data_IF_344029190516
#
_entry.id   IF_344029190516
#
_cell.length_a   1.000
_cell.length_b   1.000
_cell.length_c   1.000
_cell.angle_alpha   90.00
_cell.angle_beta   90.00
_cell.angle_gamma   90.00
#
_symmetry.space_group_name_H-M   'P 1'
#
loop_
_entity.id
_entity.type
_entity.pdbx_description
1 polymer ?
#
# COMPACT_ATOMS: atom_id res chain seq x y z
N UNK A 1 18.28 -26.55 -25.46
CA UNK A 1 18.87 -25.92 -24.72
C UNK A 1 19.70 -26.88 -23.46
N UNK A 2 20.62 -26.99 -23.53
CA UNK A 2 21.30 -27.34 -22.17
C UNK A 2 20.82 -26.76 -20.68
N UNK A 3 21.55 -27.34 -19.35
CA UNK A 3 21.36 -26.67 -18.46
C UNK A 3 21.90 -25.14 -18.09
N UNK A 4 23.06 -25.45 -18.40
CA UNK A 4 23.50 -23.75 -17.97
C UNK A 4 23.15 -23.00 -19.27
N UNK A 5 22.87 -23.07 -20.28
CA UNK A 5 22.37 -22.75 -21.64
C UNK A 5 20.71 -22.16 -21.13
N UNK A 6 20.02 -22.51 -20.17
CA UNK A 6 19.12 -22.66 -19.79
C UNK A 6 19.28 -21.00 -18.69
N UNK A 7 19.76 -21.51 -17.65
CA UNK A 7 20.67 -20.62 -16.46
C UNK A 7 20.90 -19.56 -17.42
N UNK A 8 21.71 -19.52 -18.35
CA UNK A 8 22.51 -17.84 -18.90
C UNK A 8 21.11 -17.22 -19.26
N UNK A 9 20.06 -17.85 -19.95
CA UNK A 9 18.94 -16.68 -20.32
C UNK A 9 18.00 -16.43 -19.43
N UNK A 10 17.44 -17.17 -18.42
CA UNK A 10 17.16 -16.90 -17.12
C UNK A 10 17.93 -15.59 -16.39
N UNK A 11 19.09 -15.65 -16.12
CA UNK A 11 20.00 -14.75 -15.83
C UNK A 11 19.77 -13.63 -16.30
N UNK A 12 20.06 -13.27 -18.13
CA UNK A 12 19.60 -12.45 -18.29
C UNK A 12 18.59 -11.92 -18.42
N UNK A 13 17.02 -12.85 -18.71
CA UNK A 13 15.69 -12.53 -18.06
C UNK A 13 15.41 -11.11 -16.76
N UNK A 14 15.70 -11.79 -16.13
CA UNK A 14 16.13 -11.49 -14.65
C UNK A 14 16.90 -10.05 -14.62
N UNK A 15 17.84 -10.33 -15.21
CA UNK A 15 18.60 -8.59 -15.65
C UNK A 15 17.99 -7.98 -16.51
N UNK A 16 17.71 -7.99 -17.55
CA UNK A 16 16.60 -7.10 -17.88
C UNK A 16 14.94 -6.65 -16.95
N UNK A 17 14.63 -7.26 -16.56
CA UNK A 17 13.34 -7.35 -15.48
C UNK A 17 14.00 -6.36 -14.40
N UNK A 18 15.09 -6.44 -13.93
CA UNK A 18 15.80 -5.37 -13.09
C UNK A 18 15.28 -4.08 -13.73
N UNK A 19 15.92 -3.63 -14.81
CA UNK A 19 15.71 -2.55 -14.99
C UNK A 19 14.00 -1.95 -15.37
N UNK A 20 13.51 -3.19 -15.74
CA UNK A 20 11.84 -2.62 -15.78
C UNK A 20 11.49 -2.27 -14.31
N UNK A 21 12.07 -3.16 -13.28
CA UNK A 21 11.99 -2.49 -11.86
C UNK A 21 12.21 -1.41 -11.80
N UNK A 22 13.59 -1.41 -11.54
CA UNK A 22 14.05 0.22 -11.26
C UNK A 22 13.15 1.23 -12.34
N UNK A 23 13.04 1.53 -13.49
CA UNK A 23 12.06 2.27 -14.07
C UNK A 23 10.69 2.16 -13.07
N UNK A 24 10.08 1.68 -12.80
CA UNK A 24 8.98 1.42 -12.31
C UNK A 24 8.96 2.42 -10.73
N UNK A 25 10.57 1.62 -9.97
CA UNK A 25 10.80 2.73 -8.88
C UNK A 25 11.29 4.07 -8.93
N UNK A 26 11.72 3.97 -10.14
CA UNK A 26 12.18 6.04 -10.38
C UNK A 26 11.72 6.75 -9.83
N UNK A 27 9.86 6.86 -10.23
CA UNK A 27 9.31 7.63 -9.36
C UNK A 27 8.97 7.47 -7.61
N UNK A 28 9.53 7.18 -7.51
CA UNK A 28 9.45 7.04 -5.62
C UNK A 28 10.83 7.95 -5.82
N UNK A 29 12.14 7.82 -6.35
CA UNK A 29 12.62 9.15 -6.25
C UNK A 29 12.43 10.50 -6.20
N UNK A 30 11.54 10.96 -7.17
CA UNK A 30 11.19 11.88 -7.13
C UNK A 30 10.33 12.59 -6.06
N UNK A 31 9.86 11.92 -4.80
CA UNK A 31 9.52 12.22 -3.82
C UNK A 31 10.42 12.47 -2.87
N UNK A 32 11.88 11.92 -3.30
CA UNK A 32 13.00 12.87 -1.99
C UNK A 32 13.54 13.79 -2.28
N UNK A 33 13.33 14.51 -1.17
CA UNK A 33 13.92 15.67 -0.78
C UNK A 33 16.05 15.74 -1.37
N UNK A 34 16.73 15.63 -2.23
CA UNK A 34 17.86 15.57 -1.82
C UNK A 34 18.62 16.70 -1.38
N UNK A 35 18.96 16.83 0.20
CA UNK A 35 19.26 17.92 0.56
C UNK A 35 20.84 18.24 0.69
N UNK A 36 21.44 16.70 0.54
CA UNK A 36 22.90 17.00 0.63
C UNK A 36 23.52 15.94 0.07
N UNK A 37 24.67 15.59 -0.04
CA UNK A 37 25.55 14.34 -0.58
C UNK A 37 25.08 12.57 0.18
N UNK A 38 25.17 12.86 1.14
CA UNK A 38 24.53 11.52 2.11
C UNK A 38 23.16 11.09 2.10
N UNK A 39 22.29 12.02 1.45
CA UNK A 39 20.89 11.66 1.19
C UNK A 39 20.83 11.19 -0.24
N UNK A 40 21.70 11.77 -1.35
CA UNK A 40 21.98 11.82 -2.54
C UNK A 40 22.52 9.89 -2.48
N UNK A 41 23.41 9.95 -1.85
CA UNK A 41 24.22 8.35 -1.92
C UNK A 41 23.15 7.32 -1.35
N UNK A 42 22.77 7.35 -0.16
CA UNK A 42 21.58 6.54 0.75
C UNK A 42 20.46 6.30 -0.72
N UNK A 43 20.12 7.87 -1.10
CA UNK A 43 18.90 7.02 -2.15
C UNK A 43 19.09 6.35 -3.06
N UNK A 44 20.32 6.66 -4.02
CA UNK A 44 20.63 5.80 -4.75
C UNK A 44 21.25 4.60 -4.39
N UNK A 45 21.58 3.82 -3.36
CA UNK A 45 22.09 3.05 -2.74
C UNK A 45 21.06 2.19 -2.56
N UNK A 46 20.21 2.41 -2.04
CA UNK A 46 18.66 2.13 -1.40
C UNK A 46 17.87 2.02 -2.66
N UNK A 47 17.93 2.30 -3.79
CA UNK A 47 16.97 2.24 -5.06
C UNK A 47 17.43 1.61 -5.51
N UNK A 48 18.87 0.94 -6.04
CA UNK A 48 19.88 0.28 -6.69
C UNK A 48 19.57 -1.19 -5.82
N UNK A 49 19.19 -1.19 -4.39
CA UNK A 49 19.91 -2.65 -3.57
C UNK A 49 18.26 -2.81 -3.64
N UNK A 50 17.23 -2.31 -3.57
CA UNK A 50 15.84 -2.65 -3.16
C UNK A 50 14.90 -2.90 -4.18
N UNK A 51 15.46 -2.33 -5.53
CA UNK A 51 15.18 -2.30 -6.93
C UNK A 51 15.83 -4.28 -7.00
N UNK A 52 16.55 -4.26 -6.60
CA UNK A 52 17.01 -5.96 -6.71
C UNK A 52 16.65 -6.91 -5.26
N UNK A 53 15.83 -6.35 -4.76
CA UNK A 53 15.48 -7.03 -3.72
C UNK A 53 14.35 -7.42 -4.09
N UNK A 54 12.85 -6.67 -4.32
CA UNK A 54 11.93 -6.86 -4.93
C UNK A 54 11.42 -7.94 -6.19
N UNK A 55 13.14 -8.42 -7.12
CA UNK A 55 12.46 -9.25 -7.72
C UNK A 55 13.24 -10.79 -7.19
N UNK A 56 13.74 -10.48 -6.13
CA UNK A 56 14.22 -11.92 -5.44
C UNK A 56 13.59 -12.90 -5.39
N UNK A 57 11.93 -12.72 -5.11
CA UNK A 57 10.85 -14.04 -4.59
C UNK A 57 10.92 -14.61 -6.02
N UNK A 58 10.49 -13.89 -7.03
CA UNK A 58 10.17 -14.25 -8.30
C UNK A 58 11.61 -14.87 -9.44
N UNK A 59 12.72 -14.55 -8.61
CA UNK A 59 14.04 -15.28 -9.08
C UNK A 59 14.14 -16.41 -8.70
N UNK A 60 14.29 -16.48 -6.81
CA UNK A 60 14.42 -17.41 -6.51
C UNK A 60 13.58 -18.82 -6.27
N UNK A 61 11.66 -18.40 -6.49
CA UNK A 61 10.80 -19.46 -7.22
C UNK A 61 11.43 -20.07 -8.36
N UNK A 62 11.44 -18.99 -9.29
CA UNK A 62 12.17 -19.72 -10.85
C UNK A 62 13.00 -20.16 -10.98
N UNK A 63 14.32 -19.99 -9.88
CA UNK A 63 15.58 -21.11 -10.28
C UNK A 63 15.23 -22.39 -9.48
N UNK A 64 14.73 -22.12 -8.01
CA UNK A 64 14.20 -23.69 -7.23
C UNK A 64 13.57 -23.98 -8.15
N UNK A 65 12.38 -24.06 -9.10
CA UNK A 65 11.13 -24.63 -9.61
C UNK A 65 12.06 -25.36 -11.12
N UNK A 66 13.02 -24.48 -11.38
CA UNK A 66 14.14 -24.81 -12.60
C UNK A 66 14.69 -25.96 -12.22
N UNK A 67 15.91 -25.91 -10.62
CA UNK A 67 16.08 -26.62 -10.15
C UNK A 67 15.86 -28.22 -10.04
N UNK A 68 14.28 -28.03 -9.70
CA UNK A 68 13.43 -29.35 -8.99
C UNK A 68 13.40 -30.12 -9.88
N UNK A 69 12.69 -29.28 -11.47
CA UNK A 69 12.81 -30.25 -12.56
C UNK A 69 13.76 -30.78 -13.18
N UNK A 70 15.29 -30.47 -13.01
CA UNK A 70 16.14 -30.62 -13.41
C UNK A 70 16.99 -31.87 -12.71
N UNK A 71 16.33 -31.96 -10.88
CA UNK A 71 16.74 -33.39 -10.48
C UNK A 71 16.67 -34.53 -10.99
N UNK A 72 17.99 -35.13 -10.84
CA UNK A 72 18.17 -36.53 -11.54
C UNK A 72 17.87 -36.70 -13.11
N UNK A 73 18.40 -35.98 -13.93
CA UNK A 73 18.51 -35.14 -15.08
C UNK A 73 19.62 -35.23 -15.79
N UNK A 74 20.61 -34.45 -14.68
CA UNK A 74 22.21 -34.18 -15.09
C UNK A 74 21.92 -32.87 -15.82
N UNK A 75 22.98 -33.27 -17.09
CA UNK A 75 22.82 -32.06 -18.27
C UNK A 75 22.21 -32.00 -19.51
N UNK A 76 21.22 -33.49 -19.21
CA UNK A 76 20.07 -33.22 -20.22
C UNK A 76 19.16 -32.32 -20.28
N UNK A 77 18.61 -32.36 -21.56
CA UNK A 77 17.82 -31.24 -22.38
C UNK A 77 16.17 -31.70 -21.65
N UNK A 78 15.97 -30.25 -21.10
CA UNK A 78 14.71 -30.29 -20.17
C UNK A 78 13.48 -30.90 -21.32
N UNK A 79 12.41 -31.85 -20.94
CA UNK A 79 11.29 -31.71 -21.94
C UNK A 79 10.65 -30.62 -22.44
N UNK A 80 9.82 -30.25 -23.40
CA UNK A 80 9.51 -29.13 -23.82
C UNK A 80 8.04 -28.29 -22.95
N UNK A 81 7.45 -29.43 -22.13
CA UNK A 81 5.90 -28.84 -20.95
C UNK A 81 7.00 -28.31 -20.07
N UNK A 82 8.19 -29.21 -18.94
CA UNK A 82 8.71 -28.62 -18.43
C UNK A 82 9.39 -27.05 -18.37
N UNK A 83 9.77 -26.88 -19.80
CA UNK A 83 10.41 -26.04 -20.47
C UNK A 83 9.73 -24.51 -20.27
N UNK A 84 8.41 -24.91 -20.34
CA UNK A 84 7.37 -23.77 -20.52
C UNK A 84 7.18 -23.54 -19.52
N UNK A 85 7.00 -24.51 -18.41
CA UNK A 85 6.26 -23.77 -16.81
C UNK A 85 7.70 -23.55 -16.50
N UNK A 86 8.90 -23.65 -16.18
CA UNK A 86 9.74 -22.37 -15.69
C UNK A 86 9.31 -21.38 -16.35
N UNK A 87 9.45 -21.21 -17.85
CA UNK A 87 9.07 -20.21 -18.57
C UNK A 87 8.07 -19.59 -17.96
N UNK A 88 7.07 -19.74 -17.91
CA UNK A 88 5.49 -19.48 -17.44
C UNK A 88 5.47 -18.80 -15.89
N UNK A 89 6.34 -19.45 -15.04
CA UNK A 89 6.80 -19.54 -13.82
C UNK A 89 7.74 -17.59 -13.73
N UNK A 90 8.17 -17.94 -14.60
CA UNK A 90 9.22 -16.58 -14.48
C UNK A 90 8.33 -15.53 -14.72
N UNK A 91 7.83 -15.59 -16.13
CA UNK A 91 7.00 -14.09 -16.61
C UNK A 91 5.64 -13.67 -15.15
N UNK A 92 4.72 -15.04 -14.72
CA UNK A 92 3.97 -14.47 -13.85
C UNK A 92 4.37 -13.66 -12.81
N UNK A 93 5.42 -14.19 -11.97
CA UNK A 93 6.32 -13.87 -10.87
C UNK A 93 6.41 -12.69 -10.74
N UNK A 94 7.60 -12.44 -12.30
CA UNK A 94 7.97 -11.02 -12.55
C UNK A 94 6.92 -10.01 -12.74
N UNK A 95 5.57 -10.25 -13.68
CA UNK A 95 4.89 -9.48 -13.73
C UNK A 95 3.68 -9.51 -12.74
N UNK A 96 3.54 -10.22 -12.14
CA UNK A 96 2.69 -10.14 -10.45
C UNK A 96 3.53 -8.69 -10.20
N UNK A 97 4.82 -8.79 -9.68
CA UNK A 97 5.98 -8.11 -8.96
C UNK A 97 6.02 -6.71 -9.78
N UNK A 98 6.00 -6.30 -10.61
CA UNK A 98 5.73 -5.32 -11.46
C UNK A 98 4.30 -4.62 -11.32
N UNK A 99 3.41 -5.45 -11.31
CA UNK A 99 2.29 -5.07 -11.08
C UNK A 99 1.58 -4.47 -9.04
N UNK A 100 2.57 -5.55 -8.49
CA UNK A 100 2.85 -5.15 -6.91
C UNK A 100 3.40 -3.65 -6.74
N UNK A 101 4.98 -3.24 -7.55
CA UNK A 101 5.37 -2.24 -7.56
C UNK A 101 4.50 -0.93 -8.40
N UNK A 102 3.73 -1.16 -9.31
CA UNK A 102 2.92 -0.35 -10.09
C UNK A 102 1.70 0.17 -9.11
N UNK A 103 0.84 -0.54 -8.43
CA UNK A 103 0.07 -0.32 -7.72
C UNK A 103 0.43 0.22 -6.01
N UNK A 104 1.61 0.32 -5.49
CA UNK A 104 2.03 0.66 -4.59
C UNK A 104 2.58 2.14 -5.21
N UNK A 105 2.89 2.25 -6.28
CA UNK A 105 3.66 3.51 -6.45
C UNK A 105 2.59 4.45 -6.76
N UNK A 106 1.42 3.98 -7.28
CA UNK A 106 0.33 4.71 -7.59
C UNK A 106 -0.50 5.00 -6.35
N UNK A 107 -0.65 4.03 -5.35
CA UNK A 107 -0.90 4.43 -4.08
C UNK A 107 -0.34 5.53 -3.42
N UNK A 108 0.72 5.62 -2.99
CA UNK A 108 1.68 6.41 -2.38
C UNK A 108 1.35 7.70 -3.40
N UNK A 109 1.73 7.72 -4.03
CA UNK A 109 1.33 8.92 -5.40
C UNK A 109 0.00 10.01 -4.48
N UNK A 110 -1.01 9.05 -4.79
CA UNK A 110 -1.98 9.51 -4.55
C UNK A 110 -2.60 9.83 -2.90
N UNK A 111 -1.77 9.08 -1.79
CA UNK A 111 -2.24 8.72 -0.58
C UNK A 111 -1.07 9.10 0.46
N UNK A 112 0.64 9.02 -0.30
CA UNK A 112 1.47 9.65 0.45
C UNK A 112 1.68 8.18 1.52
N UNK A 113 1.44 6.87 1.75
CA UNK A 113 1.65 5.97 1.98
C UNK A 113 1.67 5.06 1.13
N UNK A 114 2.07 3.41 1.73
CA UNK A 114 2.71 2.26 0.25
C UNK A 114 1.45 1.27 1.28
N UNK A 115 1.48 0.39 0.34
CA UNK A 115 0.17 -1.15 1.07
C UNK A 115 0.71 -0.80 1.84
N UNK A 116 -0.48 -1.57 2.87
CA UNK A 116 -0.82 -2.01 4.45
C UNK A 116 -1.83 -2.62 4.60
N UNK A 117 -2.11 -2.50 5.80
CA UNK A 117 -3.70 -3.02 6.00
C UNK A 117 -4.54 -2.24 5.47
N UNK A 118 -4.81 -0.54 5.95
CA UNK A 118 -6.11 0.09 5.52
C UNK A 118 -6.24 -0.33 3.91
N UNK A 119 -4.85 -0.76 2.99
CA UNK A 119 -5.82 -0.68 1.43
C UNK A 119 -6.00 -2.16 1.03
N UNK A 120 -5.83 -3.34 2.27
CA UNK A 120 -6.31 -4.16 1.63
C UNK A 120 -7.55 -4.81 2.67
N UNK A 121 -7.53 -3.86 3.37
CA UNK A 121 -9.45 -3.56 4.31
C UNK A 121 -9.97 -2.75 3.22
N UNK A 122 -9.74 -1.87 2.21
CA UNK A 122 -10.41 -0.65 1.45
C UNK A 122 -10.74 -2.06 0.33
N UNK A 123 -10.12 -2.85 -0.16
CA UNK A 123 -9.99 -3.85 -1.55
C UNK A 123 -10.93 -5.03 -1.29
N UNK A 124 -11.18 -5.62 -0.11
CA UNK A 124 -11.61 -6.63 0.39
C UNK A 124 -13.35 -6.35 1.42
N UNK A 125 -13.69 -4.80 1.22
CA UNK A 125 -14.55 -4.54 1.83
C UNK A 125 -15.52 -4.40 0.61
N UNK A 126 -17.22 -4.33 0.36
CA UNK A 126 -17.62 -4.54 -0.69
C UNK A 126 -18.29 -2.73 -0.71
N UNK A 127 -18.07 -2.38 -1.47
CA UNK A 127 -18.00 -0.81 -2.06
C UNK A 127 -17.00 -0.17 -1.95
N UNK A 128 -15.52 -0.58 -1.13
CA UNK A 128 -14.50 0.11 -1.22
C UNK A 128 -14.04 0.83 -2.23
N UNK A 129 -13.52 -0.16 -3.34
CA UNK A 129 -12.73 0.37 -4.50
C UNK A 129 -13.95 1.31 -5.09
N UNK A 130 -14.95 1.62 -4.91
CA UNK A 130 -16.44 2.22 -5.42
C UNK A 130 -16.57 3.73 -4.93
N UNK A 131 -16.34 3.57 -3.52
CA UNK A 131 -15.66 4.64 -2.82
C UNK A 131 -14.50 5.72 -3.41
N UNK A 132 -13.93 5.11 -3.70
CA UNK A 132 -12.50 6.29 -4.19
C UNK A 132 -12.50 6.90 -5.75
N UNK A 133 -13.88 6.37 -6.14
CA UNK A 133 -14.92 6.81 -7.45
C UNK A 133 -13.79 5.60 -8.72
N UNK A 134 -13.76 4.53 -7.89
CA UNK A 134 -13.83 3.42 -9.08
C UNK A 134 -14.95 2.92 -9.70
N UNK A 135 -15.11 2.91 -11.00
CA UNK A 135 -16.30 2.57 -12.33
C UNK A 135 -15.65 1.44 -12.77
N UNK A 136 -16.34 0.44 -13.35
CA UNK A 136 -16.31 -0.19 -14.33
C UNK A 136 -15.25 0.00 -15.52
N UNK A 137 -15.11 1.01 -15.92
CA UNK A 137 -13.93 1.84 -16.43
C UNK A 137 -13.00 1.91 -16.09
N UNK A 138 -12.62 2.05 -14.75
CA UNK A 138 -11.73 1.80 -13.89
C UNK A 138 -10.79 0.75 -14.00
N UNK A 139 -11.92 -0.72 -13.26
CA UNK A 139 -11.86 -1.64 -13.84
C UNK A 139 -11.14 -2.15 -14.64
N UNK A 140 -11.43 -2.35 -16.11
CA UNK A 140 -11.33 -1.93 -17.07
C UNK A 140 -9.58 -1.68 -17.79
N UNK A 141 -9.36 -0.58 -17.12
CA UNK A 141 -8.15 0.11 -16.86
C UNK A 141 -7.22 -0.47 -16.44
N UNK A 142 -7.51 -1.18 -14.71
CA UNK A 142 -6.63 -1.89 -13.84
C UNK A 142 -6.26 -3.33 -14.88
N UNK A 143 -7.28 -3.82 -15.18
CA UNK A 143 -7.34 -5.49 -15.82
C UNK A 143 -5.98 -5.10 -17.32
N UNK A 144 -5.87 -3.50 -18.08
CA UNK A 144 -5.44 -3.80 -18.86
C UNK A 144 -3.94 -2.99 -18.54
N UNK A 145 -3.63 -2.90 -17.61
CA UNK A 145 -2.70 -2.48 -17.02
C UNK A 145 -1.75 -3.92 -16.62
N UNK A 146 -2.40 -4.78 -15.70
CA UNK A 146 -2.06 -6.03 -15.49
C UNK A 146 -1.76 -7.42 -16.81
N UNK A 147 -2.69 -6.91 -17.80
CA UNK A 147 -2.11 -7.59 -19.31
C UNK A 147 -1.02 -7.37 -19.38
N UNK A 148 -0.74 -5.72 -19.32
CA UNK A 148 0.43 -5.13 -20.15
C UNK A 148 1.73 -5.66 -19.69
N UNK A 149 1.60 -6.01 -18.41
CA UNK A 149 2.70 -6.68 -17.38
C UNK A 149 3.50 -7.82 -17.63
N UNK A 150 2.21 -8.59 -17.84
CA UNK A 150 2.37 -10.21 -18.47
C UNK A 150 2.80 -10.02 -20.09
N UNK A 151 2.35 -9.41 -20.38
CA UNK A 151 2.47 -9.02 -22.27
C UNK A 151 4.01 -8.31 -22.14
N UNK A 152 4.67 -7.49 -21.53
CA UNK A 152 5.85 -7.22 -21.44
C UNK A 152 6.93 -7.87 -21.07
N UNK A 153 6.20 -9.04 -19.81
CA UNK A 153 7.82 -10.10 -19.46
C UNK A 153 7.61 -11.07 -20.86
N UNK A 154 6.68 -11.56 -21.18
CA UNK A 154 6.66 -12.62 -22.12
C UNK A 154 7.35 -12.35 -23.27
N UNK A 155 6.85 -10.78 -24.07
CA UNK A 155 7.74 -10.37 -25.05
C UNK A 155 9.29 -10.44 -24.80
N UNK A 156 9.83 -9.80 -23.35
CA UNK A 156 11.10 -9.65 -22.78
C UNK A 156 11.81 -10.84 -22.89
N UNK A 157 11.21 -12.30 -22.50
CA UNK A 157 11.92 -13.10 -22.14
C UNK A 157 11.52 -14.02 -23.63
N UNK A 158 10.47 -13.70 -24.56
CA UNK A 158 10.60 -14.74 -26.20
C UNK A 158 11.78 -13.67 -26.82
N UNK A 159 11.92 -12.25 -26.82
CA UNK A 159 13.05 -11.84 -27.58
C UNK A 159 14.03 -12.31 -26.84
N UNK A 160 14.39 -12.24 -25.96
CA UNK A 160 16.22 -12.78 -25.21
C UNK A 160 16.01 -14.20 -26.27
N UNK A 161 14.64 -15.10 -25.45
CA UNK A 161 15.14 -16.34 -26.27
C UNK A 161 15.18 -16.50 -27.63
N UNK A 162 14.54 -15.40 -28.71
CA UNK A 162 14.86 -15.78 -30.15
C UNK A 162 16.47 -15.30 -30.44
N UNK A 163 16.87 -13.99 -29.54
CA UNK A 163 18.00 -13.50 -29.82
C UNK A 163 18.99 -14.70 -29.89
N UNK A 164 19.05 -15.43 -28.74
CA UNK A 164 19.65 -16.44 -28.28
C UNK A 164 19.56 -17.58 -29.35
N UNK A 165 18.87 -17.60 -29.87
CA UNK A 165 18.50 -18.56 -30.97
C UNK A 165 19.21 -18.49 -32.18
N UNK A 166 19.00 -17.44 -32.42
CA UNK A 166 18.94 -16.64 -34.32
C UNK A 166 20.73 -15.93 -34.20
N UNK A 167 21.58 -16.17 -33.00
CA UNK A 167 22.67 -15.22 -33.27
C UNK A 167 23.88 -15.52 -32.18
N UNK A 168 23.07 -16.15 -31.12
CA UNK A 168 23.62 -16.26 -29.90
C UNK A 168 24.71 -17.95 -29.48
N UNK A 169 23.77 -18.71 -30.27
CA UNK A 169 24.75 -19.78 -30.18
C UNK A 169 26.36 -19.92 -30.83
N UNK A 170 26.69 -18.93 -31.60
CA UNK A 170 28.09 -19.22 -31.66
C UNK A 170 28.85 -17.92 -31.05
N UNK A 171 28.71 -17.25 -30.69
CA UNK A 171 28.91 -15.97 -29.95
C UNK A 171 29.31 -16.22 -28.49
N UNK A 172 28.09 -16.77 -27.94
CA UNK A 172 27.85 -16.95 -26.06
C UNK A 172 29.14 -17.89 -25.36
N UNK A 173 29.45 -18.86 -26.38
CA UNK A 173 30.18 -20.39 -25.76
C UNK A 173 31.65 -19.22 -25.22
N UNK A 174 31.92 -17.68 -26.37
CA UNK A 174 33.10 -16.78 -26.10
C UNK A 174 32.52 -15.72 -25.07
N UNK A 175 30.91 -15.06 -25.33
CA UNK A 175 30.71 -14.30 -24.47
C UNK A 175 30.18 -14.71 -23.13
N UNK A 176 29.81 -15.95 -22.92
CA UNK A 176 30.04 -16.36 -20.81
C UNK A 176 30.23 -15.38 -20.28
N UNK A 177 29.28 -14.22 -19.78
CA UNK A 177 29.59 -13.48 -18.57
C UNK A 177 30.42 -14.09 -17.89
N UNK A 178 32.31 -13.73 -17.48
CA UNK A 178 32.73 -14.18 -16.75
C UNK A 178 32.77 -14.22 -15.13
N UNK A 179 32.59 -15.35 -14.57
CA UNK A 179 31.84 -16.07 -13.36
C UNK A 179 32.45 -14.43 -12.35
N UNK A 180 33.70 -13.89 -12.76
CA UNK A 180 34.30 -12.64 -12.41
C UNK A 180 32.96 -11.47 -11.95
N UNK A 181 32.50 -11.22 -13.02
CA UNK A 181 31.28 -9.93 -13.41
C UNK A 181 30.01 -10.57 -12.66
N UNK A 182 29.61 -11.53 -12.42
CA UNK A 182 28.38 -12.56 -11.57
C UNK A 182 29.30 -12.05 -9.79
N UNK A 183 30.59 -12.39 -9.70
CA UNK A 183 31.05 -12.16 -8.32
C UNK A 183 31.17 -10.53 -8.19
N UNK A 184 31.67 -9.26 -8.69
CA UNK A 184 31.78 -7.94 -9.14
C UNK A 184 30.54 -7.79 -8.95
N UNK A 185 29.15 -8.36 -9.33
CA UNK A 185 27.98 -7.47 -9.58
C UNK A 185 27.13 -8.38 -7.78
N UNK A 186 27.36 -9.05 -7.44
CA UNK A 186 26.93 -9.57 -5.94
C UNK A 186 27.83 -8.45 -5.07
N UNK A 187 29.12 -8.49 -5.24
CA UNK A 187 29.94 -7.63 -3.89
C UNK A 187 29.29 -6.00 -4.46
N UNK A 188 28.95 -5.65 -5.53
CA UNK A 188 28.45 -4.54 -5.27
C UNK A 188 26.87 -4.47 -4.70
N UNK A 189 26.10 -5.15 -4.92
CA UNK A 189 24.75 -5.50 -4.19
C UNK A 189 24.87 -5.51 -2.65
N UNK A 190 26.20 -6.38 -2.23
CA UNK A 190 26.04 -6.54 -0.99
C UNK A 190 26.72 -4.95 -0.45
N UNK A 191 27.87 -4.29 -1.19
CA UNK A 191 27.80 -3.00 -0.98
C UNK A 191 27.22 -2.30 -0.25
N UNK A 192 26.15 -1.88 -1.64
CA UNK A 192 25.21 -0.70 -1.42
C UNK A 192 24.02 -1.38 -0.58
N UNK A 193 23.60 -2.51 -0.11
CA UNK A 193 22.65 -2.96 1.02
C UNK A 193 23.50 -2.86 2.10
N UNK A 194 24.79 -3.03 2.46
CA UNK A 194 25.15 -3.21 3.50
C UNK A 194 25.25 -1.18 4.03
N UNK A 195 25.86 -0.65 2.98
CA UNK A 195 25.74 0.74 2.93
C UNK A 195 24.91 1.08 3.41
N UNK A 196 23.76 1.34 2.48
CA UNK A 196 22.81 2.08 2.68
C UNK A 196 21.90 1.33 4.45
N UNK A 197 22.29 0.46 4.64
CA UNK A 197 21.73 -0.03 5.89
C UNK A 197 22.45 0.96 6.99
N UNK A 198 23.48 0.69 7.03
CA UNK A 198 24.63 1.65 7.89
C UNK A 198 24.03 2.47 7.73
N UNK A 199 24.03 3.64 6.47
CA UNK A 199 23.47 5.13 6.54
C UNK A 199 22.63 5.38 7.06
N UNK A 200 21.33 4.24 6.94
CA UNK A 200 19.94 4.68 8.02
C UNK A 200 20.42 4.60 9.51
N UNK A 201 20.77 3.58 10.26
CA UNK A 201 21.09 3.37 11.38
C UNK A 201 21.84 4.46 12.06
N UNK A 202 22.92 4.96 11.27
CA UNK A 202 23.69 6.02 11.89
C UNK A 202 22.90 7.29 12.11
N UNK A 203 21.65 7.55 10.97
CA UNK A 203 21.05 8.61 10.54
C UNK A 203 20.15 8.77 11.50
N UNK A 204 19.35 7.22 11.92
CA UNK A 204 18.46 7.03 12.88
C UNK A 204 19.37 7.33 14.17
N UNK A 205 20.26 7.61 14.74
CA UNK A 205 20.96 7.10 15.87
C UNK A 205 21.27 8.87 16.12
N UNK A 206 21.48 9.58 15.07
CA UNK A 206 21.84 11.16 14.51
C UNK A 206 20.33 12.63 14.91
N UNK A 207 19.23 11.30 14.63
CA UNK A 207 18.06 11.86 14.34
C UNK A 207 18.22 12.49 12.96
N UNK A 208 19.00 12.26 11.57
CA UNK A 208 19.00 12.94 10.62
C UNK A 208 17.85 12.91 9.92
N UNK A 209 16.85 13.38 9.75
CA UNK A 209 15.63 13.34 9.45
C UNK A 209 15.92 13.25 7.75
N UNK A 210 16.43 13.70 6.51
CA UNK A 210 16.66 14.00 5.39
C UNK A 210 16.71 12.02 4.85
N UNK A 211 17.78 11.12 5.56
CA UNK A 211 17.31 10.04 5.18
C UNK A 211 16.15 8.86 5.86
N UNK A 212 15.99 9.36 6.97
CA UNK A 212 14.44 9.02 7.80
C UNK A 212 13.30 9.07 7.20
N UNK A 213 13.48 9.90 6.01
CA UNK A 213 12.18 10.41 5.51
C UNK A 213 12.45 10.16 3.94
N UNK A 214 13.60 10.02 3.10
CA UNK A 214 14.11 9.71 1.81
C UNK A 214 13.46 7.32 2.15
N UNK A 215 13.96 7.61 2.90
CA UNK A 215 13.36 5.62 3.13
C UNK A 215 12.21 5.48 3.36
N UNK A 216 11.31 6.68 3.78
CA UNK A 216 9.82 6.22 3.83
C UNK A 216 9.36 6.26 2.33
N UNK A 217 9.88 7.07 1.35
CA UNK A 217 9.55 6.95 -0.29
C UNK A 217 9.56 5.62 -0.67
N UNK A 218 10.37 4.35 0.00
CA UNK A 218 10.81 3.07 -0.91
C UNK A 218 9.99 2.12 -0.40
N UNK A 219 8.90 1.67 -1.08
CA UNK A 219 8.16 0.64 -0.80
C UNK A 219 8.72 -0.17 0.39
N UNK A 220 7.99 -1.26 1.47
CA UNK A 220 8.84 -2.39 2.22
C UNK A 220 10.35 -2.19 2.53
N UNK A 221 10.67 -0.91 3.19
CA UNK A 221 11.73 -0.71 3.32
C UNK A 221 11.66 -0.83 4.30
N UNK A 222 12.85 -2.17 5.16
CA UNK A 222 12.58 -2.08 6.52
C UNK A 222 14.20 -1.60 7.23
N UNK A 223 13.56 -0.74 8.35
CA UNK A 223 14.53 0.02 9.10
C UNK A 223 15.62 -0.64 9.54
N UNK A 224 16.93 -0.21 9.73
CA UNK A 224 17.97 -1.15 10.35
C UNK A 224 18.74 -0.43 11.66
N UNK A 225 18.39 -0.70 12.66
CA UNK A 225 18.32 0.32 13.97
C UNK A 225 19.54 -0.40 14.85
N UNK A 226 20.43 0.22 15.37
CA UNK A 226 21.45 -0.18 15.81
C UNK A 226 21.47 -0.01 17.39
N UNK A 227 20.54 0.69 18.50
CA UNK A 227 20.25 1.16 19.23
C UNK A 227 20.99 0.75 20.78
N UNK A 228 21.14 -0.60 20.46
CA UNK A 228 21.58 -0.73 21.90
C UNK A 228 23.10 -1.05 21.92
N UNK A 229 23.20 -0.97 20.45
CA UNK A 229 25.14 -0.92 20.39
C UNK A 229 25.40 0.61 20.52
N UNK A 230 24.54 1.57 19.75
CA UNK A 230 24.93 2.81 19.98
C UNK A 230 24.59 3.30 21.36
N UNK A 231 24.05 2.90 22.45
CA UNK A 231 23.81 2.98 23.80
C UNK A 231 25.16 2.52 24.48
N UNK A 232 25.63 1.01 23.80
CA UNK A 232 26.70 0.79 24.98
C UNK A 232 27.75 1.49 24.60
N UNK A 233 28.06 2.31 23.17
CA UNK A 233 29.06 3.34 22.98
C UNK A 233 29.09 4.61 23.62
N UNK A 234 27.96 5.25 24.16
CA UNK A 234 27.45 6.25 24.68
C UNK A 234 26.71 7.11 24.19
N UNK A 235 26.15 6.94 23.16
CA UNK A 235 24.89 7.64 22.84
C UNK A 235 23.84 7.69 22.87
N UNK A 236 23.03 9.14 23.62
CA UNK A 236 22.05 9.27 24.16
C UNK A 236 20.82 9.06 22.79
N UNK A 237 19.83 8.85 22.33
CA UNK A 237 19.05 8.84 21.71
C UNK A 237 17.69 9.64 22.25
N UNK A 238 17.54 10.61 21.42
CA UNK A 238 16.05 11.48 22.11
C UNK A 238 14.79 10.80 21.73
N UNK A 239 14.67 10.33 22.83
CA UNK A 239 13.26 9.51 22.92
C UNK A 239 11.27 10.53 22.24
N UNK A 240 11.35 10.36 20.85
CA UNK A 240 9.94 10.77 20.81
C UNK A 240 9.22 9.62 21.38
N UNK A 241 8.44 10.11 22.08
CA UNK A 241 7.43 9.43 23.03
C UNK A 241 6.02 9.19 22.13
N UNK A 242 5.62 8.39 21.23
CA UNK A 242 4.72 8.20 20.82
C UNK A 242 3.70 7.18 21.73
N UNK A 243 2.94 7.68 22.52
CA UNK A 243 1.52 7.00 23.35
C UNK A 243 1.29 5.65 22.43
N UNK A 244 0.96 4.76 21.98
CA UNK A 244 0.27 4.02 22.17
C UNK A 244 -0.82 3.28 22.67
N UNK A 245 -2.14 3.05 22.93
CA UNK A 245 -3.12 3.02 23.47
C UNK A 245 -3.49 1.50 22.66
N UNK A 246 -3.80 0.83 23.34
CA UNK A 246 -4.77 -0.61 22.76
C UNK A 246 -5.67 -1.14 23.17
N UNK A 247 -7.04 -0.15 22.54
CA UNK A 247 -8.77 -0.38 22.67
C UNK A 247 -8.84 -1.88 22.67
N UNK A 248 -8.53 -3.07 21.71
CA UNK A 248 -9.30 -3.91 21.34
C UNK A 248 -9.60 -4.93 22.18
N UNK A 249 -8.59 -5.45 23.50
CA UNK A 249 -9.20 -5.68 24.37
C UNK A 249 -10.09 -5.51 25.75
N UNK A 250 -11.00 -4.57 25.57
CA UNK A 250 -12.07 -4.42 26.30
C UNK A 250 -13.34 -4.55 25.71
N UNK A 251 -14.32 -5.12 26.76
CA UNK A 251 -15.81 -5.90 26.22
C UNK A 251 -16.57 -4.56 26.24
N UNK A 252 -16.90 -4.38 25.00
CA UNK A 252 -18.09 -2.84 25.01
C UNK A 252 -18.98 -3.00 26.11
N UNK A 253 -19.03 -1.64 27.09
CA UNK A 253 -20.26 -1.48 26.99
C UNK A 253 -20.90 0.21 27.65
N UNK A 254 -21.55 -0.02 26.58
CA UNK A 254 -22.22 0.86 25.83
C UNK A 254 -23.74 0.34 25.70
N UNK A 255 -24.82 1.54 26.03
CA UNK A 255 -24.37 2.93 27.26
C UNK A 255 -23.75 2.24 28.42
N UNK A 256 -23.39 2.62 29.33
CA UNK A 256 -22.85 2.10 30.75
C UNK A 256 -24.06 2.05 31.46
N UNK A 257 -25.04 2.91 31.46
CA UNK A 257 -26.12 2.50 32.39
C UNK A 257 -27.98 2.56 31.11
N UNK A 258 -28.89 2.08 31.11
CA UNK A 258 -29.89 1.97 30.66
C UNK A 258 -30.20 3.50 30.47
N UNK A 259 -30.88 3.92 29.26
CA UNK A 259 -31.15 5.64 29.05
C UNK A 259 -32.37 5.92 29.16
N UNK A 260 -33.30 6.62 30.11
CA UNK A 260 -34.79 7.20 29.75
C UNK A 260 -34.78 8.18 28.99
N UNK A 261 -35.44 7.88 28.37
CA UNK A 261 -35.79 8.90 27.28
C UNK A 261 -37.21 9.39 26.99
N UNK A 262 -38.08 10.29 27.75
CA UNK A 262 -39.17 10.90 27.73
C UNK A 262 -39.33 11.73 25.75
N UNK A 263 -40.53 10.69 25.23
CA UNK A 263 -40.57 11.71 23.71
C UNK A 263 -40.97 13.02 24.13
N UNK A 264 -40.40 13.89 23.14
CA UNK A 264 -40.89 15.35 23.04
C UNK A 264 -42.09 15.50 22.87
N UNK A 265 -42.94 16.26 23.32
CA UNK A 265 -44.22 17.16 23.17
C UNK A 265 -44.92 17.02 21.92
N UNK A 266 -43.61 17.43 21.59
CA UNK A 266 -43.89 17.45 19.42
C UNK A 266 -42.56 17.57 18.99
N UNK A 267 -42.67 16.10 18.20
CA UNK A 267 -41.79 15.48 17.73
C UNK A 267 -41.48 16.59 16.20
N UNK A 268 -40.12 16.78 15.54
CA UNK A 268 -40.01 17.85 14.89
C UNK A 268 -39.39 16.41 13.41
N UNK A 269 -39.47 16.47 13.01
CA UNK A 269 -38.66 16.27 11.58
C UNK A 269 -37.09 16.30 11.73
N UNK A 270 -36.12 15.67 11.54
CA UNK A 270 -34.92 15.76 11.20
C UNK A 270 -34.62 15.23 10.11
N UNK A 271 -33.24 16.84 9.29
CA UNK A 271 -32.67 16.51 8.12
C UNK A 271 -31.37 16.24 8.13
N UNK A 272 -31.14 15.31 8.19
CA UNK A 272 -29.63 15.50 8.70
C UNK A 272 -28.24 15.17 7.25
N UNK A 273 -28.19 16.17 7.02
CA UNK A 273 -27.16 16.33 5.73
C UNK A 273 -25.00 16.23 5.76
N UNK A 274 -24.44 15.75 5.38
CA UNK A 274 -23.21 15.55 5.76
C UNK A 274 -22.76 15.47 4.36
N UNK A 275 -21.40 16.34 4.39
CA UNK A 275 -20.63 16.38 3.47
C UNK A 275 -19.04 15.54 3.72
N UNK A 276 -18.70 14.78 2.76
CA UNK A 276 -17.62 13.85 3.13
C UNK A 276 -16.48 14.99 3.07
N UNK A 277 -15.76 14.76 3.58
CA UNK A 277 -14.26 15.42 3.43
C UNK A 277 -14.11 17.08 2.94
N UNK A 278 -15.21 17.77 3.48
CA UNK A 278 -15.32 18.98 3.14
C UNK A 278 -14.06 20.01 3.45
N UNK A 279 -13.69 20.97 3.08
CA UNK A 279 -12.48 22.01 3.54
C UNK A 279 -13.53 23.19 3.95
N UNK A 280 -13.49 24.01 4.80
CA UNK A 280 -14.23 24.68 5.71
C UNK A 280 -13.99 26.39 5.21
N UNK A 281 -13.09 26.44 4.56
CA UNK A 281 -12.80 27.34 3.89
C UNK A 281 -13.29 27.92 2.81
N UNK A 282 -13.94 26.78 2.35
CA UNK A 282 -15.17 26.87 1.02
C UNK A 282 -16.49 26.97 1.31
N UNK A 283 -16.95 26.96 2.72
CA UNK A 283 -18.28 27.64 2.82
C UNK A 283 -18.07 29.27 2.42
N UNK A 284 -17.89 29.99 1.05
CA UNK A 284 -17.87 31.06 0.63
C UNK A 284 -18.97 31.84 -0.31
N UNK A 285 -19.47 32.74 -0.27
CA UNK A 285 -20.54 33.14 -1.58
C UNK A 285 -20.35 33.04 -2.87
N UNK A 286 -18.65 33.10 -3.38
CA UNK A 286 -18.63 32.93 -4.52
C UNK A 286 -18.79 30.96 -5.15
N UNK A 287 -17.78 30.39 -4.31
CA UNK A 287 -17.96 29.06 -3.87
C UNK A 287 -19.19 28.17 -3.89
N UNK A 288 -19.94 29.06 -2.88
CA UNK A 288 -20.99 27.91 -2.49
C UNK A 288 -22.29 29.02 -2.42
N UNK A 289 -22.51 29.60 -2.68
CA UNK A 289 -23.67 30.70 -2.49
C UNK A 289 -24.45 30.10 -2.11
N UNK A 290 -24.99 29.14 -2.34
CA UNK A 290 -26.71 28.43 -1.61
C UNK A 290 -26.67 28.25 -0.04
N UNK A 291 -25.18 27.55 0.33
CA UNK A 291 -25.24 27.29 1.60
C UNK A 291 -24.53 28.55 2.38
N UNK A 292 -23.85 29.61 1.94
CA UNK A 292 -23.59 30.74 1.78
C UNK A 292 -24.68 31.31 2.67
N UNK A 293 -25.86 31.57 1.53
CA UNK A 293 -27.13 32.27 2.00
C UNK A 293 -27.82 31.49 3.25
N UNK A 294 -27.67 30.10 3.26
CA UNK A 294 -28.43 29.47 4.11
C UNK A 294 -28.04 29.42 5.56
N UNK A 295 -26.66 29.67 5.89
CA UNK A 295 -25.79 29.29 6.80
C UNK A 295 -26.25 30.64 7.78
N UNK A 296 -26.12 31.93 6.82
CA UNK A 296 -26.40 33.15 7.23
C UNK A 296 -27.88 33.24 8.31
N UNK A 297 -28.63 32.31 7.86
CA UNK A 297 -30.07 32.63 8.78
C UNK A 297 -29.91 31.01 9.56
N UNK A 298 -29.15 30.80 9.94
CA UNK A 298 -29.08 29.64 10.55
C UNK A 298 -27.63 29.70 11.71
N UNK A 299 -27.84 28.80 12.76
CA UNK A 299 -26.66 28.91 14.02
C UNK A 299 -25.09 28.07 12.79
N UNK A 300 -24.18 29.22 12.81
CA UNK A 300 -23.32 28.60 11.59
C UNK A 300 -22.07 28.55 13.26
N UNK A 301 -21.51 27.34 13.19
CA UNK A 301 -20.39 27.02 14.20
C UNK A 301 -19.13 27.15 13.70
N UNK A 302 -18.38 28.02 13.80
CA UNK A 302 -16.72 28.62 12.62
C UNK A 302 -15.56 27.55 13.68
N UNK A 303 -15.84 27.15 14.58
CA UNK A 303 -15.20 26.13 15.44
C UNK A 303 -15.58 24.73 15.78
N UNK A 304 -15.82 24.06 14.34
CA UNK A 304 -16.53 22.60 15.05
C UNK A 304 -15.44 21.68 14.20
N UNK A 305 -14.86 20.95 14.91
CA UNK A 305 -13.86 19.80 14.53
C UNK A 305 -14.77 18.55 14.49
N UNK A 306 -14.40 17.99 13.37
CA UNK A 306 -14.68 16.27 13.47
C UNK A 306 -13.71 15.78 14.60
N UNK A 307 -14.31 14.26 14.97
CA UNK A 307 -13.82 13.84 16.06
C UNK A 307 -13.29 12.18 15.16
N UNK A 308 -12.53 13.14 14.48
CA UNK A 308 -11.51 12.34 13.53
C UNK A 308 -11.25 12.86 12.15
N UNK A 309 -9.85 12.74 11.36
CA UNK A 309 -9.29 13.39 10.35
C UNK A 309 -9.70 12.40 8.79
N UNK A 310 -10.63 10.92 9.01
CA UNK A 310 -11.18 10.31 8.12
C UNK A 310 -12.85 10.01 8.05
N UNK A 311 -13.58 10.21 7.12
CA UNK A 311 -15.04 9.90 7.16
C UNK A 311 -15.41 9.01 7.95
N UNK A 312 -14.94 7.67 8.27
CA UNK A 312 -15.31 6.83 8.81
C UNK A 312 -15.45 7.32 10.56
N UNK A 313 -14.47 8.06 11.23
CA UNK A 313 -14.33 8.33 12.69
C UNK A 313 -15.09 9.37 12.99
N UNK A 314 -15.01 10.64 12.07
CA UNK A 314 -16.32 11.66 11.93
C UNK A 314 -17.56 11.10 12.09
N UNK A 315 -18.09 10.44 11.29
CA UNK A 315 -19.11 9.90 11.39
C UNK A 315 -19.91 8.84 12.47
N UNK A 316 -19.10 8.12 13.15
CA UNK A 316 -18.83 7.44 14.35
C UNK A 316 -18.70 8.21 15.00
N UNK A 317 -18.04 9.65 15.72
CA UNK A 317 -18.25 10.12 17.00
C UNK A 317 -19.59 11.16 16.38
N UNK A 318 -19.93 12.01 15.41
CA UNK A 318 -21.10 12.49 14.82
C UNK A 318 -22.30 11.60 15.68
N UNK A 319 -22.61 10.46 15.27
CA UNK A 319 -23.40 9.18 15.77
C UNK A 319 -23.41 8.49 17.02
N UNK A 320 -22.33 8.41 17.48
CA UNK A 320 -22.30 8.01 19.23
C UNK A 320 -21.59 8.56 20.24
N UNK A 321 -20.86 10.07 19.53
CA UNK A 321 -20.44 10.40 21.02
C UNK A 321 -19.44 10.32 21.34
N UNK A 322 -18.63 9.00 20.95
CA UNK A 322 -17.41 9.12 21.50
C UNK A 322 -15.83 8.92 20.96
N UNK A 323 -14.83 8.97 21.39
CA UNK A 323 -14.24 8.71 20.48
C UNK A 323 -13.40 7.81 19.50
N UNK A 324 -13.26 8.14 18.38
CA UNK A 324 -12.96 7.58 17.21
C UNK A 324 -12.61 6.39 16.81
N UNK A 325 -11.39 6.05 18.09
CA UNK A 325 -10.81 5.20 18.52
C UNK A 325 -11.57 3.78 18.98
N UNK A 326 -12.88 4.01 19.23
CA UNK A 326 -13.45 2.75 19.51
C UNK A 326 -14.49 2.10 18.64
N UNK A 327 -14.72 2.89 17.62
CA UNK A 327 -15.05 2.45 16.48
C UNK A 327 -15.09 0.93 15.95
N UNK A 328 -13.77 0.10 16.22
CA UNK A 328 -13.41 -1.23 15.62
C UNK A 328 -14.20 -2.14 16.86
N UNK A 329 -14.58 -1.94 18.03
CA UNK A 329 -15.16 -2.68 19.02
C UNK A 329 -16.71 -2.40 18.54
N UNK A 330 -17.09 -1.53 18.40
CA UNK A 330 -18.47 -1.36 17.96
C UNK A 330 -18.97 -1.89 16.97
N UNK A 331 -17.74 -1.92 15.81
CA UNK A 331 -18.12 -2.80 14.44
C UNK A 331 -18.11 -4.37 14.80
N UNK A 332 -17.50 -4.69 15.61
CA UNK A 332 -17.16 -5.98 16.01
C UNK A 332 -18.38 -6.95 16.57
N UNK A 333 -19.08 -6.09 17.85
CA UNK A 333 -20.29 -6.05 18.40
C UNK A 333 -21.67 -5.71 17.66
N UNK A 334 -21.58 -4.90 16.32
CA UNK A 334 -22.31 -4.83 15.71
C UNK A 334 -23.23 -3.54 16.04
N UNK A 335 -22.89 -2.88 17.81
CA UNK A 335 -23.19 -2.10 18.67
C UNK A 335 -23.68 -0.85 17.35
N UNK A 336 -25.45 -0.18 17.46
CA UNK A 336 -26.15 1.04 17.18
C UNK A 336 -25.80 2.10 17.92
N UNK A 337 -25.66 3.26 17.30
CA UNK A 337 -25.74 4.05 17.92
C UNK A 337 -26.71 4.89 18.99
N UNK A 338 -26.88 5.09 19.92
CA UNK A 338 -27.75 5.46 20.84
C UNK A 338 -29.80 6.50 20.61
N UNK A 339 -28.94 7.33 19.55
CA UNK A 339 -29.76 8.09 18.60
C UNK A 339 -30.63 7.78 17.80
N UNK A 340 -30.10 6.27 16.99
CA UNK A 340 -30.68 5.77 15.88
C UNK A 340 -31.56 4.88 16.80
N UNK A 341 -31.51 4.12 17.69
CA UNK A 341 -32.15 3.07 18.55
C UNK A 341 -33.73 4.07 19.13
N UNK A 342 -32.87 5.55 19.69
CA UNK A 342 -34.61 6.09 19.82
C UNK A 342 -35.09 6.74 18.97
N UNK A 343 -34.33 6.92 17.84
CA UNK A 343 -35.25 7.51 16.89
C UNK A 343 -36.08 6.59 16.23
N UNK A 344 -35.78 5.06 15.99
CA UNK A 344 -36.46 3.76 15.90
C UNK A 344 -38.03 3.83 17.11
N UNK A 345 -37.41 3.59 18.45
CA UNK A 345 -38.41 3.56 19.09
C UNK A 345 -39.21 4.63 19.43
N UNK A 346 -38.95 5.63 18.97
CA UNK A 346 -39.84 6.70 18.68
C UNK A 346 -40.86 6.82 17.67
N UNK A 347 -40.86 5.55 16.86
CA UNK A 347 -41.28 5.81 15.59
C UNK A 347 -41.01 6.82 14.52
N UNK A 348 -39.84 7.02 14.22
CA UNK A 348 -39.06 7.80 12.97
C UNK A 348 -39.44 7.46 12.15
N UNK A 349 -40.29 7.64 10.97
CA UNK A 349 -39.15 7.27 9.30
C UNK A 349 -38.37 7.63 9.12
N UNK A 350 -37.80 6.26 8.84
CA UNK A 350 -35.73 6.57 8.24
C UNK A 350 -36.06 6.60 6.69
N UNK A 351 -35.11 7.35 6.28
CA UNK A 351 -34.59 7.46 4.80
C UNK A 351 -33.46 7.86 4.30
N UNK A 352 -32.21 7.27 4.33
CA UNK A 352 -31.62 7.09 4.28
C UNK A 352 -30.51 7.36 2.52
N UNK A 353 -29.89 8.43 2.53
CA UNK A 353 -29.42 8.66 1.10
C UNK A 353 -27.86 8.69 0.98
N UNK A 354 -27.01 8.27 -0.02
CA UNK A 354 -25.38 8.30 -0.04
C UNK A 354 -25.43 8.34 -1.05
N UNK A 355 -24.26 9.15 -1.57
CA UNK A 355 -23.67 9.07 -3.13
C UNK A 355 -22.78 7.91 -2.97
N UNK A 356 -21.99 7.41 -1.99
CA UNK A 356 -21.14 6.13 -2.09
C UNK A 356 -22.10 5.10 -1.17
N UNK A 357 -21.34 3.94 -1.25
CA UNK A 357 -22.09 2.66 -0.49
C UNK A 357 -22.00 2.61 1.28
N UNK A 358 -23.17 2.32 1.75
CA UNK A 358 -23.34 2.55 3.07
C UNK A 358 -22.45 1.24 3.43
N UNK A 359 -21.82 0.37 3.19
CA UNK A 359 -20.95 -0.79 3.25
C UNK A 359 -19.40 -0.48 3.17
N UNK A 360 -18.94 0.75 2.84
CA UNK A 360 -17.82 1.35 3.33
C UNK A 360 -17.75 3.05 3.44
N UNK A 361 -17.76 3.36 4.88
CA UNK A 361 -17.01 2.63 5.50
C UNK A 361 -18.09 1.49 5.78
N UNK A 362 -18.34 0.98 6.83
CA UNK A 362 -19.48 -0.12 7.49
C UNK A 362 -19.82 0.36 8.36
N UNK A 363 -20.33 1.59 7.74
CA UNK A 363 -22.25 1.90 8.06
C UNK A 363 -23.22 1.30 8.38
N UNK A 364 -23.25 0.35 7.68
CA UNK A 364 -24.31 -0.98 6.84
C UNK A 364 -24.05 -1.90 8.06
N UNK A 365 -23.46 -1.86 8.77
CA UNK A 365 -22.84 -2.49 10.22
C UNK A 365 -22.30 -1.79 11.74
N UNK A 366 -22.75 -0.79 11.73
CA UNK A 366 -22.31 0.07 12.85
C UNK A 366 -23.52 1.22 13.01
N UNK A 367 -23.54 2.67 12.54
CA UNK A 367 -24.97 2.99 12.50
C UNK A 367 -26.07 3.10 12.21
N UNK A 368 -26.11 1.77 11.40
CA UNK A 368 -27.57 1.14 10.78
C UNK A 368 -27.56 0.09 10.82
N UNK A 369 -27.19 -0.27 11.23
CA UNK A 369 -26.57 -2.19 11.74
C UNK A 369 -28.28 -2.61 11.95
N UNK A 370 -29.21 -1.78 12.52
CA UNK A 370 -30.53 -2.08 13.26
C UNK A 370 -31.51 -1.43 11.66
N UNK A 371 -31.07 -0.85 10.36
CA UNK A 371 -31.93 -0.12 10.09
C UNK A 371 -32.19 -1.54 8.46
N UNK A 372 -33.32 -1.59 8.11
CA UNK A 372 -33.64 -2.68 7.29
C UNK A 372 -33.12 -2.69 5.62
#
# INVERSE_FOLDING_TARGET
MLFEQRCRLLNHYFFASYIVVLVLCSSYLTNIQYSDGRTVAFAAAAYLSYGFIYLLPALLVTKLLHRLLSLGRGDCALPRGSMVTVYLCAVATMALTDTAIFADRTIYALYGFHLNGFVWNLLMTPGGIESLGGSRASEATYGAIIISFFLLQACLLWALAWLYRRHLQRSMDSAAVPKKHYRLAVVLFLLLTVGERVAYGISHVQAYTPVLVAAQSLPLYTPTTFRRFAKSLGYEMQRQSAFKLDVKSASLAYPLNPIEVAPPEKPLNIVWLVAESWRYDMLDPEIMPATWAFAQKANRFTQHYSGGNCTRMGMYTMFYGLYGAYWFAFLDERRTPLIMDQLQQQNYQLSLYTSAKFSYPEFDKTLFAKIP
#
